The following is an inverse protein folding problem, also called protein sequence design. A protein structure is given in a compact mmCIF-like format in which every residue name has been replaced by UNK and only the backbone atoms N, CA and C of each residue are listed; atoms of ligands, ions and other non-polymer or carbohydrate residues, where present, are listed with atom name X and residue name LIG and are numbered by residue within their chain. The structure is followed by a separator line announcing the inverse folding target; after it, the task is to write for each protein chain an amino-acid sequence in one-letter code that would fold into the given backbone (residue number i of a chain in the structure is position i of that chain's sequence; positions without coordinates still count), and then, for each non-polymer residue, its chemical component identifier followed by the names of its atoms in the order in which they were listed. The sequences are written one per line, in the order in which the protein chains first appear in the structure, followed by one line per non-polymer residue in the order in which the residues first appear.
data_IF_268767536570
#
_entry.id   IF_268767536570
#
_cell.length_a   1.000
_cell.length_b   1.000
_cell.length_c   1.000
_cell.angle_alpha   90.00
_cell.angle_beta   90.00
_cell.angle_gamma   90.00
#
_symmetry.space_group_name_H-M   'P 1'
#
loop_
_entity.id
_entity.type
_entity.pdbx_description
1 polymer ?
#
# COMPACT_ATOMS: atom_id res chain seq x y z
N UNK A 1 -6.88 8.69 -13.40
CA UNK A 1 -6.44 8.38 -14.12
C UNK A 1 -6.88 6.95 -15.13
N UNK A 2 -6.40 7.28 -16.80
CA UNK A 2 -7.37 6.21 -17.54
C UNK A 2 -6.88 4.79 -17.06
N UNK A 3 -7.86 3.77 -17.54
CA UNK A 3 -7.27 2.31 -16.76
C UNK A 3 -6.48 1.97 -18.03
N UNK A 4 -5.35 1.60 -17.15
CA UNK A 4 -4.19 0.74 -17.66
C UNK A 4 -3.98 -0.56 -17.97
N UNK A 5 -2.72 -1.16 -18.90
CA UNK A 5 -2.45 -2.49 -19.14
C UNK A 5 -3.04 -3.16 -17.83
N UNK A 6 -3.32 -4.70 -18.27
CA UNK A 6 -3.70 -5.61 -17.32
C UNK A 6 -2.77 -6.66 -17.11
N UNK A 7 -2.02 -6.49 -17.98
CA UNK A 7 -0.73 -7.31 -17.54
C UNK A 7 -0.21 -7.27 -16.02
N UNK A 8 0.50 -7.96 -15.90
CA UNK A 8 0.82 -8.64 -14.17
C UNK A 8 2.24 -7.76 -14.01
N UNK A 9 2.73 -7.08 -13.54
CA UNK A 9 3.70 -6.60 -13.75
C UNK A 9 5.30 -7.61 -13.20
N UNK A 10 5.49 -8.21 -13.75
CA UNK A 10 6.90 -9.43 -13.16
C UNK A 10 8.18 -8.61 -12.88
N UNK A 11 8.51 -7.63 -13.92
CA UNK A 11 9.43 -7.01 -13.19
C UNK A 11 8.81 -5.42 -12.50
N UNK A 12 9.96 -4.71 -11.85
CA UNK A 12 10.10 -3.39 -11.31
C UNK A 12 9.29 -2.76 -12.39
N UNK A 13 7.75 -1.82 -12.49
CA UNK A 13 7.28 -1.13 -13.19
C UNK A 13 8.17 0.35 -12.98
N UNK A 14 8.21 0.92 -14.45
CA UNK A 14 8.73 2.29 -14.06
C UNK A 14 8.30 3.33 -13.76
N UNK A 15 9.21 3.67 -12.92
CA UNK A 15 8.70 5.54 -11.90
C UNK A 15 9.44 6.18 -12.60
N UNK A 16 8.77 7.49 -12.68
CA UNK A 16 9.48 8.96 -13.08
C UNK A 16 9.70 9.23 -11.78
N UNK A 17 9.55 8.73 -11.31
CA UNK A 17 10.64 9.68 -9.53
C UNK A 17 9.92 8.96 -8.25
N UNK A 18 10.75 9.55 -7.40
CA UNK A 18 10.13 8.82 -5.77
C UNK A 18 9.87 10.36 -5.19
N UNK A 19 8.77 10.40 -4.56
CA UNK A 19 8.34 10.79 -3.32
C UNK A 19 8.36 10.61 -1.89
N UNK A 20 9.36 11.24 -0.93
CA UNK A 20 8.87 11.20 0.44
C UNK A 20 7.88 11.80 1.00
N UNK A 21 7.26 10.23 1.42
CA UNK A 21 6.28 10.40 2.60
C UNK A 21 6.90 10.10 3.88
N UNK A 22 6.89 10.96 4.70
CA UNK A 22 7.95 11.27 5.94
C UNK A 22 9.03 10.89 5.60
N UNK A 23 9.59 9.52 5.73
CA UNK A 23 10.54 9.08 5.37
C UNK A 23 10.58 7.84 4.61
N UNK A 24 9.76 7.28 4.03
CA UNK A 24 9.29 6.39 3.04
C UNK A 24 9.09 7.10 1.75
N UNK A 25 10.18 6.42 0.87
CA UNK A 25 9.92 6.56 -0.58
C UNK A 25 9.08 5.88 -0.83
N UNK A 26 8.16 6.74 -1.75
CA UNK A 26 6.89 6.26 -2.71
C UNK A 26 6.87 6.23 -4.16
N UNK A 27 7.04 5.08 -5.12
CA UNK A 27 6.88 5.78 -6.62
C UNK A 27 5.60 6.94 -6.98
N UNK A 28 6.18 7.54 -7.97
CA UNK A 28 5.28 8.21 -9.26
C UNK A 28 5.47 7.60 -10.72
N UNK A 29 4.35 7.71 -10.87
CA UNK A 29 4.22 7.63 -12.59
C UNK A 29 3.00 8.67 -13.01
N UNK A 30 3.57 9.60 -14.11
CA UNK A 30 2.18 9.93 -15.24
C UNK A 30 0.90 8.68 -15.69
N UNK A 31 1.64 7.65 -15.63
CA UNK A 31 1.03 6.10 -16.54
C UNK A 31 0.15 5.24 -15.32
N UNK A 32 0.74 5.47 -14.06
CA UNK A 32 0.16 4.80 -12.99
C UNK A 32 -0.02 5.41 -11.75
N UNK A 33 0.62 6.62 -11.52
CA UNK A 33 -0.03 7.58 -10.39
C UNK A 33 0.94 7.32 -9.40
N UNK A 34 0.61 8.01 -8.33
CA UNK A 34 -0.86 9.53 -8.35
C UNK A 34 -1.01 10.01 -9.17
N UNK A 35 -2.34 10.36 -9.47
CA UNK A 35 -2.38 11.67 -10.37
C UNK A 35 -2.76 12.63 -9.77
N UNK A 36 -3.17 12.31 -7.85
CA UNK A 36 -3.32 13.98 -7.09
C UNK A 36 -2.74 13.37 -6.09
N UNK A 37 -2.06 14.41 -5.25
CA UNK A 37 -1.71 14.41 -3.81
C UNK A 37 -2.69 15.45 -3.33
N UNK A 38 -3.35 15.18 -2.11
CA UNK A 38 -4.46 16.37 -1.57
C UNK A 38 -3.17 17.17 -0.37
N UNK A 39 -3.46 18.30 -0.07
CA UNK A 39 -2.52 19.28 0.95
C UNK A 39 -2.07 18.38 1.83
N UNK A 40 -2.76 17.43 2.29
CA UNK A 40 -3.01 16.51 4.01
C UNK A 40 -1.40 15.42 3.38
N UNK A 41 -1.59 15.29 2.34
CA UNK A 41 -0.03 14.64 1.86
C UNK A 41 -0.81 13.01 1.23
N UNK A 42 -2.40 12.64 1.50
CA UNK A 42 -2.78 11.45 0.96
C UNK A 42 -3.31 11.39 -0.84
N UNK A 43 -2.41 10.53 -1.46
CA UNK A 43 -1.84 10.11 -2.46
C UNK A 43 -3.28 9.22 -3.28
N UNK A 44 -3.76 9.68 -4.46
CA UNK A 44 -4.98 9.09 -5.13
C UNK A 44 -4.93 9.39 -6.15
N UNK A 45 -6.17 8.77 -7.06
CA UNK A 45 -6.67 8.59 -8.43
C UNK A 45 -4.69 7.80 -9.31
N UNK A 46 -5.20 6.27 -8.70
CA UNK A 46 -4.13 5.61 -9.46
C UNK A 46 -5.09 4.81 -10.93
N UNK A 47 -3.66 4.50 -11.63
CA UNK A 47 -4.31 3.94 -12.89
C UNK A 47 -5.15 2.60 -12.64
N UNK A 48 -6.38 2.18 -12.86
CA UNK A 48 -7.08 1.04 -12.69
C UNK A 48 -6.22 -0.01 -13.60
N UNK A 49 -5.50 -0.89 -13.11
CA UNK A 49 -4.60 -1.56 -13.39
C UNK A 49 -3.67 -2.64 -12.67
N UNK A 50 -3.39 -3.68 -12.73
CA UNK A 50 -2.26 -4.56 -11.35
C UNK A 50 -1.25 -3.78 -11.23
N UNK A 51 -0.32 -2.74 -12.46
CA UNK A 51 0.48 -1.99 -11.84
C UNK A 51 0.26 -0.54 -10.98
N UNK A 52 -1.10 -0.19 -11.40
CA UNK A 52 -1.50 0.97 -10.63
C UNK A 52 -2.11 0.43 -9.05
N UNK A 53 -2.59 -0.53 -9.25
CA UNK A 53 -2.88 -1.71 -7.34
C UNK A 53 -1.31 -1.27 -6.56
N UNK A 54 -0.61 -1.88 -7.32
CA UNK A 54 1.00 -1.41 -6.48
C UNK A 54 1.56 -0.58 -6.24
N UNK A 55 1.42 0.46 -6.96
CA UNK A 55 1.38 2.14 -6.76
C UNK A 55 1.01 1.73 -5.71
N UNK A 56 -0.73 2.20 -6.08
CA UNK A 56 -1.25 2.32 -4.46
C UNK A 56 -1.00 1.52 -3.57
N UNK A 57 -0.37 0.07 -3.14
CA UNK A 57 -0.29 -0.60 -1.88
C UNK A 57 1.03 0.16 -1.74
N UNK A 58 1.66 0.59 -2.36
CA UNK A 58 3.04 1.13 -1.66
C UNK A 58 2.84 2.58 -0.94
N UNK A 59 1.91 3.31 -1.21
CA UNK A 59 1.45 4.32 -0.71
C UNK A 59 0.58 3.65 0.58
N UNK A 60 -0.33 2.81 0.63
CA UNK A 60 -1.06 2.36 1.74
C UNK A 60 -0.03 2.69 2.89
N UNK A 61 1.03 1.81 2.76
CA UNK A 61 2.11 1.36 3.84
C UNK A 61 2.57 2.42 4.16
N UNK A 62 3.14 3.77 3.50
CA UNK A 62 3.52 4.76 3.65
C UNK A 62 2.60 5.82 4.59
N UNK A 63 1.44 5.96 4.15
CA UNK A 63 0.46 6.68 4.76
C UNK A 63 -0.41 5.97 6.00
N UNK A 64 -0.15 4.74 6.20
CA UNK A 64 -0.71 3.95 7.57
C UNK A 64 0.56 3.86 8.50
N UNK A 65 2.20 4.56 8.12
CA UNK A 65 3.13 4.79 9.13
C UNK A 65 3.04 5.94 9.67
N UNK A 66 1.96 6.72 9.05
CA UNK A 66 1.67 8.01 9.74
C UNK A 66 0.76 7.84 11.12
N UNK A 67 1.51 7.37 12.29
CA UNK A 67 0.24 7.12 13.20
C UNK A 67 -0.69 8.45 13.95
N UNK A 68 -0.29 9.12 13.78
CA UNK A 68 -0.83 10.76 13.69
C UNK A 68 -1.87 11.10 12.85
N UNK A 69 -2.30 10.83 12.20
CA UNK A 69 -3.51 10.69 10.92
C UNK A 69 -3.75 9.52 10.42
N UNK A 70 -3.43 8.47 11.52
CA UNK A 70 -4.18 6.91 10.96
C UNK A 70 -5.47 7.32 10.57
N UNK A 71 -6.32 7.34 11.48
CA UNK A 71 -7.91 7.66 11.47
C UNK A 71 -8.48 8.16 10.27
N UNK A 72 -7.73 9.83 9.84
CA UNK A 72 -8.04 10.40 8.62
C UNK A 72 -7.64 9.68 7.52
N UNK A 73 -6.63 9.00 7.86
CA UNK A 73 -5.88 8.36 6.16
C UNK A 73 -6.58 6.65 5.97
N UNK A 74 -7.16 6.15 7.38
CA UNK A 74 -7.57 4.97 7.09
C UNK A 74 -9.31 5.45 6.30
N UNK A 75 -9.57 6.23 6.76
CA UNK A 75 -11.24 7.08 6.56
C UNK A 75 -11.29 7.08 4.78
N UNK A 76 -10.09 7.37 4.07
CA UNK A 76 -9.81 7.78 2.37
C UNK A 76 -9.50 6.44 2.19
N UNK A 77 -8.50 5.52 2.41
CA UNK A 77 -7.97 4.94 2.08
C UNK A 77 -8.50 3.61 1.46
N UNK A 78 -9.56 3.02 2.94
CA UNK A 78 -9.95 1.64 3.20
C UNK A 78 -11.77 1.93 1.93
N UNK A 79 -12.18 0.52 1.66
CA UNK A 79 -13.58 0.22 1.36
C UNK A 79 -14.48 0.68 2.28
N UNK A 80 -15.12 1.42 2.16
CA UNK A 80 -16.93 1.52 2.86
C UNK A 80 -17.38 0.42 3.84
N UNK A 81 -17.61 0.56 4.53
CA UNK A 81 -18.37 -0.98 5.40
C UNK A 81 -18.41 -0.88 7.00
N UNK A 82 -18.61 -2.09 7.18
CA UNK A 82 -18.96 -2.49 8.78
C UNK A 82 -17.33 -3.10 9.49
N UNK A 83 -16.67 -3.40 8.88
CA UNK A 83 -15.64 -3.90 8.62
C UNK A 83 -14.40 -2.60 9.17
N UNK A 84 -14.73 -1.77 8.04
CA UNK A 84 -13.59 -0.14 7.89
C UNK A 84 -13.83 0.66 9.11
N UNK A 85 -15.63 0.54 9.91
CA UNK A 85 -15.79 1.01 10.78
C UNK A 85 -15.20 0.71 12.13
N UNK A 86 -15.12 -0.84 12.27
CA UNK A 86 -14.95 -1.76 13.30
C UNK A 86 -13.48 -1.01 13.86
N UNK A 87 -12.54 -1.12 12.77
CA UNK A 87 -11.21 -0.61 12.44
C UNK A 87 -10.69 0.97 12.88
N UNK A 88 -11.40 1.75 12.34
CA UNK A 88 -11.55 3.19 12.97
C UNK A 88 -11.71 3.20 14.01
N UNK A 89 -12.43 2.38 14.80
CA UNK A 89 -12.63 2.42 16.54
C UNK A 89 -11.86 1.87 17.10
N UNK A 90 -11.16 0.99 16.53
CA UNK A 90 -9.80 0.41 16.92
C UNK A 90 -8.74 1.47 17.07
N UNK A 91 -8.83 2.33 16.25
CA UNK A 91 -7.37 3.21 15.51
C UNK A 91 -8.05 4.47 16.84
N UNK A 92 -9.10 4.98 16.95
CA UNK A 92 -9.28 5.52 18.22
C UNK A 92 -8.93 5.27 19.66
N UNK A 93 -8.79 4.16 19.97
CA UNK A 93 -8.35 3.52 21.14
C UNK A 93 -7.21 3.57 21.44
N UNK A 94 -6.24 3.63 20.17
CA UNK A 94 -5.01 3.71 20.05
C UNK A 94 -3.88 4.86 20.06
N UNK A 95 -3.07 4.87 21.46
CA UNK A 95 -2.37 6.09 21.95
C UNK A 95 -1.38 6.42 20.60
N UNK A 96 -1.24 6.75 19.68
CA UNK A 96 0.09 6.84 18.69
C UNK A 96 1.52 6.63 18.85
N UNK A 97 2.12 6.13 18.55
CA UNK A 97 3.68 5.61 19.16
C UNK A 97 4.62 6.29 18.25
N UNK A 98 5.56 7.09 18.53
CA UNK A 98 6.28 7.48 17.61
C UNK A 98 7.51 6.79 17.22
N UNK A 99 7.06 5.16 17.65
CA UNK A 99 8.20 4.73 18.10
C UNK A 99 8.90 3.36 16.66
N UNK A 100 7.90 3.55 15.49
CA UNK A 100 8.73 2.93 13.90
C UNK A 100 9.46 3.97 13.44
N UNK A 101 10.24 3.18 12.91
CA UNK A 101 11.20 4.22 12.25
C UNK A 101 10.76 3.57 10.88
N UNK A 102 10.39 4.48 9.93
CA UNK A 102 9.61 3.94 8.65
C UNK A 102 10.60 2.95 7.83
N UNK A 103 10.14 1.56 7.56
CA UNK A 103 11.03 0.97 6.85
C UNK A 103 10.80 1.41 5.27
N UNK A 104 11.70 1.30 3.99
CA UNK A 104 11.23 0.88 2.49
C UNK A 104 10.91 -0.07 2.45
N UNK A 105 10.22 0.02 1.58
CA UNK A 105 9.93 -1.79 0.71
C UNK A 105 10.72 -1.70 0.15
N UNK A 106 11.15 -3.50 0.42
CA UNK A 106 12.27 -3.87 -0.23
C UNK A 106 12.13 -4.76 -1.68
N UNK A 107 10.50 -4.98 -1.79
CA UNK A 107 10.05 -5.13 -2.98
C UNK A 107 8.36 -6.27 -2.82
N UNK A 108 7.49 -6.69 -3.77
CA UNK A 108 6.55 -7.28 -4.21
C UNK A 108 6.37 -7.83 -4.85
N UNK A 109 4.96 -8.95 -4.13
CA UNK A 109 4.63 -10.15 -5.19
C UNK A 109 3.28 -10.03 -5.15
N UNK A 110 2.75 -9.82 -6.09
CA UNK A 110 1.19 -10.06 -6.90
C UNK A 110 0.75 -11.59 -6.16
N UNK A 111 -0.27 -11.77 -5.31
CA UNK A 111 -0.63 -13.07 -5.04
C UNK A 111 -2.24 -13.28 -5.56
N UNK A 112 -2.94 -12.64 -6.08
CA UNK A 112 -3.90 -12.79 -7.22
C UNK A 112 -4.20 -11.18 -7.64
N UNK A 113 -4.93 -11.37 -9.12
CA UNK A 113 -5.35 -9.84 -9.74
C UNK A 113 -6.25 -10.43 -10.71
N UNK A 114 -7.18 -9.60 -10.88
CA UNK A 114 -8.07 -9.04 -11.76
C UNK A 114 -8.29 -7.59 -12.01
N UNK A 115 -9.48 -6.72 -13.26
CA UNK A 115 -9.24 -5.70 -12.99
C UNK A 115 -9.79 -5.17 -12.05
N UNK A 116 -10.65 -5.23 -10.93
CA UNK A 116 -10.87 -4.63 -9.91
C UNK A 116 -10.58 -5.27 -8.42
N UNK A 117 -9.58 -6.28 -8.57
CA UNK A 117 -9.27 -6.56 -7.37
C UNK A 117 -8.08 -7.37 -7.29
N UNK A 118 -6.91 -6.71 -6.40
CA UNK A 118 -5.56 -7.28 -6.73
C UNK A 118 -4.84 -7.30 -5.78
N UNK A 119 -4.52 -9.14 -4.87
CA UNK A 119 -3.71 -8.67 -3.64
C UNK A 119 -2.19 -8.91 -3.88
N UNK A 120 -1.61 -7.37 -3.03
CA UNK A 120 0.12 -7.54 -3.04
C UNK A 120 0.38 -8.31 -1.94
N UNK A 121 1.62 -9.07 -1.87
CA UNK A 121 2.35 -9.24 -0.83
C UNK A 121 3.56 -8.20 -0.90
N UNK A 122 3.38 -7.53 0.48
CA UNK A 122 5.33 -6.58 0.20
C UNK A 122 5.81 -7.25 1.06
N UNK A 123 7.27 -7.18 1.30
CA UNK A 123 8.33 -7.49 1.90
C UNK A 123 8.88 -6.27 2.51
N UNK A 124 8.97 -6.20 3.86
CA UNK A 124 9.25 -4.67 4.15
C UNK A 124 11.36 -5.54 4.96
N UNK A 125 11.84 -4.65 4.84
CA UNK A 125 13.19 -5.15 6.19
C UNK A 125 13.03 -4.89 7.49
N UNK A 126 13.35 -6.23 8.38
CA UNK A 126 13.21 -5.89 9.99
C UNK A 126 14.92 -6.77 10.45
N UNK A 127 15.54 -6.00 10.71
CA UNK A 127 16.81 -6.11 11.11
C UNK A 127 17.67 -7.06 9.81
N UNK A 128 18.02 -8.24 10.13
CA UNK A 128 18.57 -9.73 9.00
C UNK A 128 18.13 -9.66 7.97
N UNK A 129 16.73 -9.56 8.29
CA UNK A 129 15.41 -10.56 8.02
C UNK A 129 14.26 -9.28 7.07
N UNK A 130 13.27 -10.15 6.34
CA UNK A 130 12.16 -9.56 5.81
C UNK A 130 11.02 -10.31 6.35
N UNK A 131 9.83 -9.19 7.12
CA UNK A 131 8.46 -9.52 6.88
C UNK A 131 7.65 -9.25 6.00
N UNK A 132 6.54 -10.18 5.83
CA UNK A 132 5.74 -10.27 4.46
C UNK A 132 4.53 -9.03 5.27
N UNK A 133 3.82 -7.97 4.57
CA UNK A 133 2.24 -7.58 4.73
C UNK A 133 1.66 -7.82 3.37
N UNK A 134 0.53 -8.58 3.38
CA UNK A 134 -0.40 -8.47 2.64
C UNK A 134 -1.45 -7.89 2.05
N UNK A 135 -1.53 -7.12 1.32
CA UNK A 135 -3.11 -5.89 1.50
C UNK A 135 -3.99 -6.31 0.25
N UNK A 136 -4.74 -6.43 0.09
CA UNK A 136 -6.38 -6.68 -1.11
C UNK A 136 -6.58 -4.94 -1.48
N UNK A 137 -5.57 -4.42 -2.85
CA UNK A 137 -6.34 -3.29 -3.30
C UNK A 137 -7.69 -4.06 -4.11
N UNK A 138 -9.02 -2.91 -3.94
CA UNK A 138 -9.71 -2.86 -4.99
C UNK A 138 -10.29 -1.71 -5.56
N UNK A 139 -10.76 -1.50 -6.76
CA UNK A 139 -11.27 -0.82 -7.21
C UNK A 139 -12.77 -0.13 -6.66
N UNK A 140 -12.75 0.88 -6.51
CA UNK A 140 -14.26 1.89 -5.70
C UNK A 140 -14.25 2.78 -5.81
N UNK A 141 -15.01 3.41 -6.55
CA UNK A 141 -15.13 4.80 -6.98
C UNK A 141 -14.10 6.08 -7.39
N UNK A 142 -13.65 4.73 -9.26
CA UNK A 142 -12.49 5.61 -9.60
C UNK A 142 -10.77 5.87 -9.22
N UNK A 143 -10.94 4.63 -8.20
CA UNK A 143 -9.45 5.01 -7.59
C UNK A 143 -9.44 3.80 -6.45
N UNK A 144 -7.83 3.11 -6.30
CA UNK A 144 -7.66 1.54 -5.30
C UNK A 144 -7.93 1.94 -4.00
N UNK A 145 -9.02 1.06 -3.21
CA UNK A 145 -8.96 1.58 -2.05
C UNK A 145 -8.90 -0.18 -1.27
N UNK A 146 -7.89 0.15 -0.45
CA UNK A 146 -7.93 -1.10 0.80
C UNK A 146 -8.73 -1.89 1.28
N UNK A 147 -8.65 -3.38 0.89
CA UNK A 147 -10.04 -3.82 1.55
C UNK A 147 -9.47 -3.85 3.15
N UNK A 148 -10.76 -3.78 4.29
CA UNK A 148 -10.33 -3.88 5.68
C UNK A 148 -9.90 -5.34 5.63
N UNK A 149 -9.11 -5.71 7.10
CA UNK A 149 -9.08 -6.90 7.47
C UNK A 149 -10.12 -6.89 8.13
N UNK A 150 -10.25 -8.22 8.89
CA UNK A 150 -11.46 -9.19 9.41
C UNK A 150 -11.36 -8.17 10.80
N UNK A 151 -12.60 -7.86 11.63
CA UNK A 151 -11.81 -7.15 12.66
C UNK A 151 -11.23 -8.16 13.05
N UNK A 152 -10.17 -7.14 14.45
CA UNK A 152 -9.40 -8.29 15.33
C UNK A 152 -8.07 -7.89 14.81
N UNK A 153 -7.80 -8.14 13.46
CA UNK A 153 -6.80 -8.77 12.91
C UNK A 153 -6.08 -7.37 12.45
N UNK A 154 -4.87 -6.76 12.30
CA UNK A 154 -4.06 -6.10 12.11
C UNK A 154 -4.16 -5.47 10.53
N UNK A 155 -3.80 -4.52 9.89
CA UNK A 155 -3.68 -4.29 8.31
C UNK A 155 -2.64 -4.92 8.15
N UNK A 156 -2.25 -5.92 6.80
CA UNK A 156 -1.42 -6.56 6.23
C UNK A 156 -1.10 -8.15 7.19
N UNK A 157 -1.48 -8.19 7.76
CA UNK A 157 -1.59 -9.51 8.43
C UNK A 157 -2.24 -10.48 7.64
N UNK A 158 -1.57 -11.96 7.69
CA UNK A 158 -0.73 -12.46 8.69
C UNK A 158 0.45 -11.87 8.50
N UNK A 159 1.36 -11.35 9.03
CA UNK A 159 2.90 -11.23 9.18
C UNK A 159 3.97 -12.23 8.98
N UNK A 160 4.41 -12.63 7.77
CA UNK A 160 5.45 -13.95 7.58
C UNK A 160 6.88 -13.76 7.29
N UNK A 161 7.11 -14.33 8.15
CA UNK A 161 8.91 -14.08 7.93
C UNK A 161 9.43 -14.29 6.56
N UNK A 162 10.11 -13.69 5.66
CA UNK A 162 10.07 -14.00 4.40
C UNK A 162 12.21 -13.82 4.32
N UNK A 163 12.61 -15.33 3.98
CA UNK A 163 14.53 -15.48 4.03
C UNK A 163 14.78 -15.04 2.99
N UNK A 164 14.37 -14.63 1.78
CA UNK A 164 14.93 -14.42 0.43
C UNK A 164 13.56 -13.61 -0.57
N UNK A 165 14.17 -12.83 -0.86
CA UNK A 165 13.47 -11.95 -1.86
C UNK A 165 13.63 -12.39 -3.58
N UNK A 166 13.98 -13.88 -3.65
CA UNK A 166 13.81 -14.14 -4.79
C UNK A 166 12.70 -14.51 -5.87
N UNK A 167 11.41 -14.28 -5.34
CA UNK A 167 9.79 -14.47 -5.54
C UNK A 167 9.41 -13.39 -5.83
N UNK A 168 9.99 -12.39 -5.17
CA UNK A 168 9.73 -10.59 -5.66
C UNK A 168 10.15 -10.12 -6.66
N UNK A 169 9.56 -8.77 -7.25
CA UNK A 169 9.95 -7.71 -7.94
C UNK A 169 10.27 -6.74 -6.97
N UNK A 170 12.09 -6.71 -7.05
CA UNK A 170 12.46 -5.70 -6.12
C UNK A 170 12.67 -4.69 -6.91
N UNK A 171 12.21 -3.35 -6.92
CA UNK A 171 12.31 -2.04 -7.66
C UNK A 171 14.12 -1.77 -7.16
N UNK A 172 14.94 -0.89 -8.04
CA UNK A 172 16.13 -0.79 -7.78
C UNK A 172 16.31 0.59 -7.99
N UNK A 173 17.35 1.26 -7.43
CA UNK A 173 18.21 2.62 -7.29
C UNK A 173 16.65 3.48 -6.26
N UNK A 174 16.60 2.84 -5.46
CA UNK A 174 15.89 4.12 -3.94
C UNK A 174 17.50 4.42 -3.89
#
# INVERSE_FOLDING_TARGET
MPAGDQALPATAPVADGWDLSRRVAVPRSAAFGPGVVDRDGFRHCFAQSPTGAVFAAYNVLAALADQTKAAATARKLLLPGTATDALLRELAKETPSAGSEPTQLAGYRILAANRDQVTVMLAVPVEAQYMSLTVTMVWHDHDWRLQPPPPGDAVGAPFVQVRSLADFVKWSGL
#
